data_IF_702268160553
#
_entry.id   IF_702268160553
#
_cell.length_a   1.000
_cell.length_b   1.000
_cell.length_c   1.000
_cell.angle_alpha   90.00
_cell.angle_beta   90.00
_cell.angle_gamma   90.00
#
_symmetry.space_group_name_H-M   'P 1'
#
loop_
_entity.id
_entity.type
_entity.pdbx_description
1 polymer ?
#
# COMPACT_ATOMS: atom_id res chain seq x y z
N UNK A 1 5.66 -1.09 23.35
CA UNK A 1 6.10 -1.10 21.94
C UNK A 1 5.59 0.25 21.48
N UNK A 2 5.79 0.87 20.43
CA UNK A 2 5.68 2.05 19.74
C UNK A 2 4.12 1.75 18.87
N UNK A 3 3.64 2.25 18.84
CA UNK A 3 2.48 2.15 18.12
C UNK A 3 2.77 2.71 16.67
N UNK A 4 2.27 2.06 15.63
CA UNK A 4 2.76 2.50 14.67
C UNK A 4 0.89 2.91 13.61
N UNK A 5 0.37 2.37 13.76
CA UNK A 5 -1.02 2.61 13.07
C UNK A 5 -1.93 2.24 14.80
N UNK A 6 -2.77 3.79 14.64
CA UNK A 6 -3.75 3.56 15.89
C UNK A 6 -5.23 4.22 14.75
N UNK A 7 -6.35 3.63 15.54
CA UNK A 7 -7.27 4.00 14.81
C UNK A 7 -8.60 4.10 16.49
N UNK A 8 -9.04 5.23 16.39
CA UNK A 8 -9.92 5.40 17.73
C UNK A 8 -11.26 5.92 16.92
N UNK A 9 -12.62 5.10 17.11
CA UNK A 9 -13.81 5.39 16.50
C UNK A 9 -14.09 5.68 14.99
N UNK A 10 -13.23 4.86 14.18
CA UNK A 10 -13.57 5.14 13.24
C UNK A 10 -14.77 4.94 12.34
N UNK A 11 -15.67 6.24 12.01
CA UNK A 11 -16.99 5.48 11.32
C UNK A 11 -16.33 6.30 9.99
N UNK A 12 -17.26 5.52 8.81
CA UNK A 12 -17.03 5.54 7.11
C UNK A 12 -17.99 5.21 6.71
N UNK A 13 -18.94 6.29 6.19
CA UNK A 13 -20.24 5.92 4.97
C UNK A 13 -19.82 6.46 3.47
N UNK A 14 -20.67 5.39 2.81
CA UNK A 14 -20.64 5.90 1.58
C UNK A 14 -22.15 6.57 1.04
N UNK A 15 -22.66 7.47 1.36
CA UNK A 15 -24.01 8.39 1.20
C UNK A 15 -24.32 7.74 2.42
N UNK A 16 -25.26 7.01 2.44
CA UNK A 16 -26.45 6.04 3.33
C UNK A 16 -25.70 5.22 3.80
N UNK A 17 -25.08 4.77 3.28
CA UNK A 17 -24.67 3.43 3.69
C UNK A 17 -23.42 3.40 4.69
N UNK A 18 -23.14 3.26 6.16
CA UNK A 18 -22.48 3.13 6.64
C UNK A 18 -21.08 1.53 6.96
N UNK A 19 -20.08 1.90 5.85
CA UNK A 19 -18.88 0.66 5.85
C UNK A 19 -18.71 0.42 7.11
N UNK A 20 -18.23 1.30 8.10
CA UNK A 20 -17.17 1.39 8.83
C UNK A 20 -17.86 1.81 10.24
N UNK A 21 -18.08 1.01 11.64
CA UNK A 21 -18.93 1.48 12.51
C UNK A 21 -17.85 1.31 13.83
N UNK A 22 -17.64 2.54 14.51
CA UNK A 22 -16.76 2.43 15.88
C UNK A 22 -15.84 1.43 15.82
N UNK A 23 -14.91 1.86 14.77
CA UNK A 23 -14.15 0.75 14.72
C UNK A 23 -12.52 1.37 15.05
N UNK A 24 -12.36 0.43 16.18
CA UNK A 24 -10.77 0.94 17.04
C UNK A 24 -9.72 -0.41 17.00
N UNK A 25 -8.49 -0.20 16.40
CA UNK A 25 -7.32 -0.74 16.48
C UNK A 25 -5.99 -0.21 16.50
N UNK A 26 -5.60 -1.26 17.02
CA UNK A 26 -3.81 -0.54 17.65
C UNK A 26 -2.81 -1.69 16.97
N UNK A 27 -1.57 -1.23 16.23
CA UNK A 27 -0.77 -2.22 15.74
C UNK A 27 0.59 -1.55 16.17
N UNK A 28 1.03 -2.82 16.45
CA UNK A 28 2.79 -1.91 16.92
C UNK A 28 3.45 -2.62 15.85
N UNK A 29 4.96 -2.08 16.31
CA UNK A 29 5.87 -2.10 14.80
C UNK A 29 5.74 -3.75 15.05
N UNK A 30 6.37 -4.05 13.82
CA UNK A 30 6.41 -5.57 13.13
C UNK A 30 5.66 -6.33 13.63
N UNK A 31 4.45 -5.91 13.78
CA UNK A 31 3.38 -6.47 14.42
C UNK A 31 2.93 -7.27 12.81
N UNK A 32 1.84 -8.36 12.68
CA UNK A 32 1.40 -8.71 11.57
C UNK A 32 -0.25 -8.47 12.19
N UNK A 33 -1.00 -8.15 11.56
CA UNK A 33 -2.63 -8.52 11.82
C UNK A 33 -3.03 -8.73 10.47
N UNK A 34 -4.12 -9.65 10.76
CA UNK A 34 -5.18 -10.50 9.84
C UNK A 34 -6.40 -9.71 10.04
N UNK A 35 -7.27 -9.43 8.93
CA UNK A 35 -8.62 -9.33 9.44
C UNK A 35 -9.36 -9.75 8.79
N UNK A 36 -9.91 -10.68 8.73
CA UNK A 36 -11.07 -11.84 8.39
C UNK A 36 -12.15 -11.07 8.73
N UNK A 37 -13.36 -11.42 7.83
CA UNK A 37 -14.95 -11.71 7.84
C UNK A 37 -15.45 -11.23 6.14
N UNK A 38 -16.92 -11.76 6.13
CA UNK A 38 -17.61 -11.90 4.89
C UNK A 38 -17.33 -10.79 3.85
N UNK A 39 -17.53 -10.99 2.40
CA UNK A 39 -17.75 -10.06 1.77
C UNK A 39 -18.79 -8.66 1.71
N UNK A 40 -17.97 -7.53 1.93
CA UNK A 40 -18.87 -5.96 2.09
C UNK A 40 -18.40 -5.87 3.63
N UNK A 41 -18.01 -6.59 4.20
CA UNK A 41 -17.64 -6.27 5.61
C UNK A 41 -16.98 -5.33 5.90
N UNK A 42 -16.18 -4.28 5.00
CA UNK A 42 -15.19 -2.82 5.59
C UNK A 42 -14.35 -3.12 5.58
N UNK A 43 -13.57 -4.76 5.14
CA UNK A 43 -12.38 -5.02 5.47
C UNK A 43 -11.27 -4.15 4.74
N UNK A 44 -11.51 -3.89 2.81
CA UNK A 44 -10.87 -2.93 2.04
C UNK A 44 -10.73 -1.61 2.34
N UNK A 45 -12.28 -1.28 2.71
CA UNK A 45 -12.48 0.33 3.24
C UNK A 45 -11.60 0.88 4.47
N UNK A 46 -11.26 -0.23 5.84
CA UNK A 46 -10.17 -0.18 6.89
C UNK A 46 -8.88 0.25 6.01
N UNK A 47 -8.64 -0.84 5.50
CA UNK A 47 -7.56 -0.43 4.94
C UNK A 47 -6.80 0.43 3.62
N UNK A 48 -8.08 1.12 3.19
CA UNK A 48 -7.93 1.98 2.51
C UNK A 48 -8.17 3.37 3.31
N UNK A 49 -8.87 3.45 4.44
CA UNK A 49 -8.83 4.62 5.18
C UNK A 49 -7.30 5.22 5.86
N UNK A 50 -6.66 3.75 6.17
CA UNK A 50 -4.87 3.75 6.95
C UNK A 50 -4.30 4.44 5.65
N UNK A 51 -4.35 4.95 4.40
CA UNK A 51 -3.40 5.65 3.38
C UNK A 51 -4.48 6.68 2.74
N UNK A 52 -5.45 6.79 3.69
CA UNK A 52 -6.21 8.00 2.79
C UNK A 52 -6.60 8.14 1.26
N UNK A 53 -6.68 6.86 0.91
CA UNK A 53 -7.31 6.29 -0.23
C UNK A 53 -8.87 5.87 -0.48
N UNK A 54 -9.55 6.16 0.67
CA UNK A 54 -10.94 6.50 1.58
C UNK A 54 -10.94 7.39 2.38
N UNK A 55 -11.79 8.48 2.88
CA UNK A 55 -11.92 9.47 3.87
C UNK A 55 -12.68 8.92 4.84
N UNK A 56 -12.56 8.90 6.01
CA UNK A 56 -13.15 8.58 6.91
C UNK A 56 -13.76 10.00 7.38
N UNK A 57 -14.97 9.94 8.00
CA UNK A 57 -16.19 10.84 8.15
C UNK A 57 -16.15 11.35 9.67
N UNK A 58 -15.50 10.24 10.71
CA UNK A 58 -15.42 10.53 12.24
C UNK A 58 -14.80 9.84 12.75
N UNK A 59 -13.83 9.84 13.60
CA UNK A 59 -13.00 9.13 14.69
C UNK A 59 -11.79 10.08 14.13
N UNK A 60 -11.01 9.04 14.51
CA UNK A 60 -9.26 9.38 14.32
C UNK A 60 -8.20 8.43 14.20
N UNK A 61 -7.15 8.67 12.78
CA UNK A 61 -6.54 7.64 12.51
C UNK A 61 -4.79 7.98 12.17
N UNK A 62 -4.25 8.05 13.28
CA UNK A 62 -2.88 7.86 13.15
C UNK A 62 -1.84 6.95 12.88
N UNK A 63 -1.30 7.51 12.49
CA UNK A 63 0.07 6.16 10.69
C UNK A 63 1.01 6.88 11.01
N UNK A 64 2.48 6.41 11.64
CA UNK A 64 3.25 6.77 12.18
C UNK A 64 3.78 7.72 12.73
N UNK A 65 2.93 8.47 13.78
CA UNK A 65 2.36 9.56 14.60
C UNK A 65 2.04 10.62 13.60
N UNK A 66 1.79 10.58 12.12
CA UNK A 66 0.94 11.42 11.58
C UNK A 66 -0.78 11.38 11.67
N UNK A 67 -1.19 12.59 12.03
CA UNK A 67 -2.84 12.02 12.21
C UNK A 67 -3.48 12.42 10.72
N UNK A 68 -4.22 11.52 10.14
CA UNK A 68 -4.83 11.15 8.74
C UNK A 68 -6.04 11.81 9.05
N UNK A 69 -5.99 13.17 8.52
CA UNK A 69 -7.59 13.86 7.95
C UNK A 69 -7.58 14.92 6.89
N UNK A 70 -8.44 15.08 6.62
CA UNK A 70 -9.14 16.35 5.60
C UNK A 70 -7.47 17.76 5.43
N UNK A 71 -7.59 17.83 6.03
CA UNK A 71 -6.17 19.09 6.41
C UNK A 71 -4.54 18.60 6.77
N UNK A 72 -4.51 16.87 6.32
CA UNK A 72 -3.10 16.20 6.37
C UNK A 72 -2.41 17.08 5.29
N UNK A 73 -1.28 17.82 5.53
CA UNK A 73 -0.72 18.52 3.98
C UNK A 73 0.48 17.56 3.41
N UNK A 74 0.93 16.84 4.52
CA UNK A 74 1.71 16.12 3.68
C UNK A 74 1.64 14.30 3.10
N UNK A 75 0.12 14.08 2.90
CA UNK A 75 -0.46 12.76 2.51
C UNK A 75 0.94 12.12 1.86
N UNK A 76 1.17 12.74 1.06
CA UNK A 76 1.97 11.89 -0.18
C UNK A 76 3.31 11.55 0.95
N UNK A 77 4.10 12.16 1.70
CA UNK A 77 4.85 11.46 2.53
C UNK A 77 4.50 10.23 3.19
N UNK A 78 2.98 10.15 3.96
CA UNK A 78 2.73 9.09 4.57
C UNK A 78 2.07 8.09 3.78
N UNK A 79 2.25 8.03 2.41
CA UNK A 79 1.57 7.18 1.39
C UNK A 79 3.19 6.55 0.67
N UNK A 80 4.37 7.19 0.93
CA UNK A 80 5.47 6.72 0.47
C UNK A 80 6.08 6.06 1.36
N UNK A 81 5.44 5.94 2.88
CA UNK A 81 5.92 5.17 4.16
C UNK A 81 4.84 3.85 4.12
N UNK A 82 3.80 3.82 3.62
CA UNK A 82 2.59 2.87 3.38
C UNK A 82 3.03 2.47 2.16
N UNK A 83 2.97 1.14 1.86
CA UNK A 83 2.96 -0.22 0.72
C UNK A 83 1.71 -0.11 0.91
N UNK A 84 1.07 -0.55 -0.60
CA UNK A 84 0.08 -1.28 -0.47
C UNK A 84 -0.10 -2.28 -2.04
N UNK A 85 -0.32 -3.57 -1.67
CA UNK A 85 -0.85 -4.53 -2.48
C UNK A 85 -2.38 -4.53 -2.62
N UNK A 86 -2.74 -4.35 -3.91
CA UNK A 86 -4.55 -4.68 -4.40
C UNK A 86 -4.69 -5.45 -5.07
N UNK A 87 -6.17 -6.00 -4.59
CA UNK A 87 -6.43 -7.08 -5.22
C UNK A 87 -6.57 -7.63 -6.56
N UNK A 88 -6.41 -6.41 -7.42
CA UNK A 88 -6.24 -6.48 -8.84
C UNK A 88 -4.62 -6.06 -9.38
N UNK A 89 -4.29 -6.27 -8.56
CA UNK A 89 -2.40 -5.79 -8.46
C UNK A 89 -2.41 -4.34 -8.87
N UNK A 90 -3.43 -3.78 -9.92
CA UNK A 90 -3.06 -2.73 -10.68
C UNK A 90 -1.25 -2.24 -11.39
N UNK A 91 -1.12 -2.92 -11.82
CA UNK A 91 0.21 -3.13 -12.62
C UNK A 91 -0.16 -2.17 -13.73
N UNK A 92 0.73 -0.76 -14.03
CA UNK A 92 1.07 -0.21 -15.67
C UNK A 92 0.62 -1.33 -16.48
N UNK A 93 -0.22 -1.75 -17.78
CA UNK A 93 -0.16 -2.62 -18.52
C UNK A 93 0.91 -2.12 -19.42
N UNK A 94 1.14 -0.74 -19.58
CA UNK A 94 1.91 0.07 -20.85
C UNK A 94 3.17 -0.21 -20.46
N UNK A 95 3.74 -0.28 -19.19
CA UNK A 95 5.17 -0.52 -18.71
C UNK A 95 5.68 -2.01 -18.29
N UNK A 96 7.16 -2.17 -18.31
CA UNK A 96 7.49 -3.24 -18.17
C UNK A 96 7.41 -3.52 -16.52
N UNK A 97 7.88 -5.03 -16.36
CA UNK A 97 7.46 -4.98 -15.23
C UNK A 97 8.79 -4.08 -13.88
N UNK A 98 9.94 -4.28 -14.90
CA UNK A 98 10.94 -3.49 -14.16
C UNK A 98 10.53 -2.19 -14.00
N UNK A 99 10.54 -0.96 -15.20
CA UNK A 99 9.45 0.66 -15.34
C UNK A 99 7.85 0.34 -14.39
N UNK A 100 7.46 -0.10 -13.92
CA UNK A 100 6.92 -0.74 -12.67
C UNK A 100 7.10 -0.46 -11.16
N UNK A 101 8.49 -0.80 -11.10
CA UNK A 101 8.98 -1.11 -9.87
C UNK A 101 9.80 -0.03 -10.19
N UNK A 102 10.53 0.59 -11.06
CA UNK A 102 11.66 1.92 -10.67
C UNK A 102 10.65 3.51 -10.50
N UNK A 103 9.60 3.46 -11.39
CA UNK A 103 8.86 3.88 -11.88
C UNK A 103 8.46 5.33 -9.84
N UNK A 104 8.13 4.64 -8.94
CA UNK A 104 7.81 5.53 -7.79
C UNK A 104 9.10 5.80 -7.27
N UNK A 105 10.07 4.89 -7.32
CA UNK A 105 11.78 5.33 -6.60
C UNK A 105 12.36 6.71 -7.43
N UNK A 106 11.72 6.60 -8.80
CA UNK A 106 12.67 7.81 -9.35
C UNK A 106 11.95 8.95 -9.08
N UNK A 107 10.12 9.40 -9.49
CA UNK A 107 9.43 10.19 -9.52
C UNK A 107 9.03 10.87 -7.85
N UNK A 108 8.91 9.82 -6.86
CA UNK A 108 9.08 10.07 -4.97
C UNK A 108 10.04 10.04 -4.18
N UNK A 109 11.06 9.39 -4.42
CA UNK A 109 12.61 9.48 -3.89
C UNK A 109 13.53 10.23 -4.57
N UNK A 110 13.18 10.34 -5.55
CA UNK A 110 14.21 11.29 -6.55
C UNK A 110 15.49 10.23 -7.30
N UNK A 111 15.42 9.49 -7.04
CA UNK A 111 16.52 8.21 -7.28
C UNK A 111 16.91 8.56 -8.54
N UNK A 112 18.08 8.37 -9.31
CA UNK A 112 18.40 7.94 -10.45
C UNK A 112 18.17 6.86 -11.35
N UNK A 113 18.08 6.43 -12.24
CA UNK A 113 17.04 5.60 -13.57
C UNK A 113 17.97 4.11 -12.66
N UNK A 114 19.32 4.29 -12.61
CA UNK A 114 20.28 3.34 -12.30
C UNK A 114 20.19 2.79 -10.67
N UNK A 115 20.25 3.85 -9.84
CA UNK A 115 19.59 3.42 -8.29
C UNK A 115 17.99 2.71 -8.54
N UNK A 116 17.73 3.13 -9.16
CA UNK A 116 16.19 2.94 -9.05
C UNK A 116 16.19 0.92 -9.95
N UNK A 117 16.72 0.91 -11.05
CA UNK A 117 16.99 -0.55 -11.42
C UNK A 117 17.59 -0.86 -10.26
N UNK A 118 18.59 -1.17 -9.59
CA UNK A 118 19.42 -2.12 -8.43
C UNK A 118 18.31 -1.97 -7.95
N UNK A 119 17.55 -1.25 -6.87
CA UNK A 119 16.47 -1.68 -6.00
C UNK A 119 15.15 -2.51 -6.57
N UNK A 120 15.39 -2.22 -7.81
CA UNK A 120 13.71 -3.07 -8.57
C UNK A 120 14.55 -3.85 -8.80
N UNK A 121 15.46 -4.82 -9.43
CA UNK A 121 15.94 -5.98 -9.60
C UNK A 121 16.39 -6.94 -8.25
N UNK A 122 16.55 -6.12 -7.27
CA UNK A 122 17.24 -6.67 -5.97
C UNK A 122 15.72 -7.52 -5.38
N UNK A 123 14.49 -6.08 -5.34
CA UNK A 123 13.10 -6.99 -4.90
C UNK A 123 12.75 -7.81 -5.59
N UNK A 124 12.80 -7.91 -7.03
CA UNK A 124 12.08 -8.72 -8.14
C UNK A 124 13.22 -10.01 -7.65
N UNK A 125 13.95 -10.25 -7.63
CA UNK A 125 14.61 -11.18 -6.97
C UNK A 125 14.59 -11.76 -5.45
N UNK A 126 14.15 -11.15 -4.82
CA UNK A 126 13.39 -11.65 -3.76
C UNK A 126 12.21 -12.50 -3.72
N UNK A 127 10.93 -11.97 -4.38
CA UNK A 127 10.07 -12.72 -5.38
C UNK A 127 10.09 -13.83 -6.33
N UNK A 128 11.54 -13.67 -6.57
CA UNK A 128 11.88 -15.13 -7.71
C UNK A 128 10.64 -14.68 -8.96
N UNK A 129 10.91 -13.47 -9.66
CA UNK A 129 10.77 -12.99 -10.71
C UNK A 129 11.50 -12.12 -11.97
N UNK A 130 12.56 -12.33 -11.28
CA UNK A 130 13.71 -10.80 -11.66
C UNK A 130 14.07 -11.53 -13.66
N UNK A 131 13.86 -13.04 -13.84
CA UNK A 131 13.63 -13.12 -15.12
C UNK A 131 12.43 -12.69 -16.22
N UNK A 132 11.56 -11.73 -15.37
CA UNK A 132 10.44 -11.40 -15.79
C UNK A 132 10.40 -9.62 -15.93
N UNK A 133 11.32 -9.67 -15.73
CA UNK A 133 11.81 -8.04 -14.93
C UNK A 133 11.46 -6.90 -16.69
N UNK A 134 12.03 -7.82 -17.75
CA UNK A 134 11.50 -6.76 -18.95
C UNK A 134 10.25 -7.28 -20.09
N UNK A 135 9.09 -8.09 -19.62
CA UNK A 135 8.11 -8.56 -19.94
C UNK A 135 6.85 -7.14 -19.23
N UNK A 136 5.89 -7.72 -20.13
CA UNK A 136 4.26 -6.41 -20.20
C UNK A 136 3.37 -7.18 -18.82
N UNK A 137 2.95 -7.01 -18.23
CA UNK A 137 1.86 -7.02 -16.68
C UNK A 137 1.28 -8.49 -17.71
N UNK A 138 0.43 -8.40 -18.90
CA UNK A 138 -0.21 -8.97 -19.74
C UNK A 138 0.55 -10.39 -20.11
N UNK A 139 1.72 -10.66 -20.09
CA UNK A 139 2.66 -11.22 -20.28
C UNK A 139 3.22 -12.44 -19.39
N UNK A 140 1.69 -12.45 -17.77
CA UNK A 140 2.61 -13.11 -16.91
C UNK A 140 1.21 -13.50 -16.20
N UNK A 141 1.63 -14.60 -15.46
CA UNK A 141 0.78 -14.82 -15.05
C UNK A 141 -0.42 -14.18 -13.54
N UNK A 142 -1.28 -14.71 -13.34
CA UNK A 142 -1.86 -13.94 -12.09
C UNK A 142 -0.77 -14.32 -10.53
N UNK A 143 -0.23 -15.20 -10.47
CA UNK A 143 1.18 -15.32 -9.54
C UNK A 143 2.11 -14.58 -9.52
N UNK A 144 2.37 -14.51 -11.02
CA UNK A 144 3.64 -13.84 -11.35
C UNK A 144 3.14 -12.13 -11.46
N UNK A 145 1.53 -11.94 -11.80
CA UNK A 145 1.44 -10.19 -11.29
C UNK A 145 1.22 -9.88 -10.13
N UNK A 146 0.91 -10.91 -9.27
CA UNK A 146 1.25 -10.51 -7.88
C UNK A 146 2.18 -10.46 -7.21
N UNK A 147 3.12 -11.07 -7.20
CA UNK A 147 4.35 -11.09 -7.15
C UNK A 147 4.91 -9.97 -7.58
N UNK A 148 5.01 -9.18 -8.50
CA UNK A 148 5.53 -8.15 -9.39
C UNK A 148 5.28 -6.72 -8.39
N UNK A 149 3.33 -6.85 -8.18
CA UNK A 149 2.64 -6.16 -6.97
C UNK A 149 3.46 -6.29 -6.24
N UNK A 150 4.09 -6.62 -5.54
CA UNK A 150 4.85 -7.05 -4.19
C UNK A 150 6.24 -6.34 -4.27
N UNK A 151 6.54 -6.80 -5.33
CA UNK A 151 8.29 -6.36 -5.99
C UNK A 151 8.27 -4.70 -5.91
N UNK A 152 6.91 -4.09 -6.61
CA UNK A 152 7.05 -2.72 -7.04
C UNK A 152 6.83 -1.68 -5.13
N UNK A 153 5.81 -2.71 -4.77
CA UNK A 153 5.92 -2.00 -3.26
C UNK A 153 6.66 -1.72 -2.02
N UNK A 154 7.34 -2.61 -2.06
CA UNK A 154 8.75 -3.03 -1.30
C UNK A 154 10.07 -2.10 -2.24
N UNK A 155 9.81 -1.70 -3.71
CA UNK A 155 10.98 -0.99 -3.90
C UNK A 155 11.01 0.66 -3.19
N UNK A 156 10.16 1.13 -2.59
CA UNK A 156 9.70 1.90 -1.58
C UNK A 156 10.33 2.30 -0.22
N UNK A 157 10.47 0.74 0.07
CA UNK A 157 11.05 0.38 1.36
C UNK A 157 9.80 0.89 2.27
N UNK A 158 8.85 1.01 2.28
CA UNK A 158 7.70 0.79 3.25
C UNK A 158 7.99 0.90 4.32
N UNK A 159 7.63 1.50 5.38
CA UNK A 159 7.48 0.79 7.20
C UNK A 159 6.57 -0.13 7.17
N UNK A 160 5.18 -0.02 6.42
CA UNK A 160 3.80 -0.62 7.07
C UNK A 160 3.63 -1.06 5.60
N UNK A 161 2.84 -2.22 5.06
CA UNK A 161 2.81 -2.78 4.48
C UNK A 161 1.40 -3.21 4.50
N UNK A 162 0.17 -3.19 3.44
CA UNK A 162 -1.05 -3.04 3.44
C UNK A 162 -1.32 -4.13 2.10
N UNK A 163 -2.53 -5.14 2.50
CA UNK A 163 -2.84 -6.26 1.53
C UNK A 163 -4.10 -6.58 1.11
#
# INVERSE_FOLDING_TARGET
MSKIIELKNVNKWFDKFQALKDVNLEVNQQEKIVICGPSGSGKSTLIRCINRLEEHQEGHIVVDGNEISEKTKDIEKIRAEVGMVFQQFNLFPHLSILDNCTLAPIWVKKLTKKQAEEIAMENLKRVQIDDQALKFPGQLSGGQQQRAALARALCMEPKIMLF
#
